data_IF_927142704909
#
_entry.id   IF_927142704909
#
_cell.length_a   1.000
_cell.length_b   1.000
_cell.length_c   1.000
_cell.angle_alpha   90.00
_cell.angle_beta   90.00
_cell.angle_gamma   90.00
#
_symmetry.space_group_name_H-M   'P 1'
#
loop_
_entity.id
_entity.type
_entity.pdbx_description
1 polymer ?
#
# COMPACT_ATOMS: atom_id res chain seq x y z
N UNK A 1 -12.08 14.29 -4.76
CA UNK A 1 -11.62 14.54 -3.49
C UNK A 1 -12.49 13.88 -2.16
N UNK A 2 -13.39 14.33 -2.38
CA UNK A 2 -14.68 13.84 -1.46
C UNK A 2 -14.55 12.44 -1.66
N UNK A 3 -15.18 11.48 -3.03
CA UNK A 3 -14.95 10.15 -3.48
C UNK A 3 -13.55 9.31 -2.85
N UNK A 4 -12.64 9.66 -2.95
CA UNK A 4 -11.44 8.83 -2.37
C UNK A 4 -11.41 9.18 -0.61
N UNK A 5 -11.50 9.83 -0.16
CA UNK A 5 -11.76 9.77 1.31
C UNK A 5 -12.90 9.11 1.52
N UNK A 6 -13.90 9.16 1.30
CA UNK A 6 -15.16 8.02 1.71
C UNK A 6 -14.69 6.54 1.27
N UNK A 7 -13.84 6.36 -0.11
CA UNK A 7 -13.52 5.05 -0.22
C UNK A 7 -12.50 4.70 0.91
N UNK A 8 -11.77 5.54 1.44
CA UNK A 8 -10.75 4.94 2.59
C UNK A 8 -11.19 5.29 3.84
N UNK A 9 -12.37 5.79 4.02
CA UNK A 9 -13.28 5.91 5.10
C UNK A 9 -13.64 4.67 5.19
N UNK A 10 -14.54 3.95 4.58
CA UNK A 10 -15.23 2.48 3.96
C UNK A 10 -14.32 1.51 4.27
N UNK A 11 -13.23 1.45 4.05
CA UNK A 11 -11.97 0.32 4.43
C UNK A 11 -11.58 0.67 5.74
N UNK A 12 -11.32 1.72 6.07
CA UNK A 12 -11.00 1.98 7.76
C UNK A 12 -12.08 1.35 8.71
N UNK A 13 -13.60 1.50 8.49
CA UNK A 13 -14.59 1.40 8.84
C UNK A 13 -14.77 -0.34 8.92
N UNK A 14 -15.03 -0.78 7.67
CA UNK A 14 -14.96 -2.70 7.71
C UNK A 14 -13.66 -3.27 8.36
N UNK A 15 -13.16 -3.12 8.03
CA UNK A 15 -11.52 -3.47 8.97
C UNK A 15 -11.84 -3.16 10.29
N UNK A 16 -12.82 -1.89 10.92
CA UNK A 16 -12.63 -1.65 12.45
C UNK A 16 -13.35 -3.10 12.91
N UNK A 17 -14.49 -3.20 12.13
CA UNK A 17 -15.74 -4.31 12.08
C UNK A 17 -15.52 -5.68 12.36
N UNK A 18 -14.36 -6.02 11.73
CA UNK A 18 -13.84 -7.20 11.58
C UNK A 18 -12.69 -7.48 12.21
N UNK A 19 -11.43 -6.89 12.34
CA UNK A 19 -10.64 -6.91 13.26
C UNK A 19 -10.24 -6.14 14.31
N UNK A 20 -11.12 -5.94 14.94
CA UNK A 20 -11.03 -4.90 16.26
C UNK A 20 -10.12 -4.65 16.87
N UNK A 21 -9.24 -6.64 17.44
CA UNK A 21 -8.61 -6.53 18.51
C UNK A 21 -6.84 -6.69 17.62
N UNK A 22 -7.13 -6.51 16.43
CA UNK A 22 -5.48 -6.36 15.78
C UNK A 22 -4.43 -5.02 16.51
N UNK A 23 -3.44 -5.98 16.93
CA UNK A 23 -2.15 -4.93 17.25
C UNK A 23 -1.93 -4.77 16.16
N UNK A 24 -0.88 -3.32 16.21
CA UNK A 24 0.10 -2.76 15.31
C UNK A 24 0.85 -4.12 14.70
N UNK A 25 1.61 -4.79 15.00
CA UNK A 25 2.30 -5.67 14.39
C UNK A 25 1.81 -6.85 13.96
N UNK A 26 0.45 -7.26 14.49
CA UNK A 26 -0.57 -7.95 13.66
C UNK A 26 -0.92 -7.89 12.29
N UNK A 27 -0.91 -6.23 12.53
CA UNK A 27 -2.01 -5.63 11.03
C UNK A 27 -0.43 -5.76 9.89
N UNK A 28 0.70 -4.79 10.81
CA UNK A 28 2.30 -4.91 9.81
C UNK A 28 2.53 -6.65 9.14
N UNK A 29 2.25 -7.37 9.89
CA UNK A 29 2.67 -8.68 9.26
C UNK A 29 1.46 -9.30 8.12
N UNK A 30 0.01 -8.98 8.24
CA UNK A 30 -0.62 -8.89 7.65
C UNK A 30 -0.37 -8.04 6.08
N UNK A 31 -0.24 -7.21 6.16
CA UNK A 31 0.66 -6.46 5.40
C UNK A 31 1.72 -6.94 3.90
N UNK A 32 2.41 -7.59 5.49
CA UNK A 32 3.80 -7.99 4.58
C UNK A 32 3.46 -10.05 3.47
N UNK A 33 2.04 -10.42 4.63
CA UNK A 33 1.59 -11.74 3.66
C UNK A 33 0.97 -10.61 2.44
N UNK A 34 0.22 -9.82 2.68
CA UNK A 34 -0.41 -9.41 1.15
C UNK A 34 0.44 -9.31 -0.16
N UNK A 35 1.66 -8.42 0.77
CA UNK A 35 3.40 -8.19 -0.33
C UNK A 35 3.41 -9.61 -0.61
N UNK A 36 3.78 -10.65 -0.36
CA UNK A 36 4.14 -11.78 -1.10
C UNK A 36 3.16 -12.51 -1.69
N UNK A 37 1.82 -12.40 -1.87
CA UNK A 37 0.79 -12.57 -2.55
C UNK A 37 0.96 -12.45 -3.43
N UNK A 38 0.94 -10.45 -3.85
CA UNK A 38 1.06 -9.99 -4.77
C UNK A 38 2.27 -10.05 -5.29
N UNK A 39 3.42 -10.40 -4.77
CA UNK A 39 4.27 -10.70 -5.33
C UNK A 39 4.25 -12.00 -6.31
N UNK A 40 3.59 -12.94 -5.70
CA UNK A 40 3.44 -14.17 -6.24
C UNK A 40 2.55 -14.09 -7.43
N UNK A 41 1.50 -13.02 -7.48
CA UNK A 41 0.71 -12.94 -8.57
C UNK A 41 1.08 -12.72 -9.66
N UNK A 42 2.14 -11.48 -9.19
CA UNK A 42 3.17 -10.82 -10.61
C UNK A 42 3.45 -11.89 -11.16
N UNK A 43 4.35 -12.57 -10.52
CA UNK A 43 5.45 -13.72 -11.00
C UNK A 43 4.49 -14.55 -11.82
N UNK A 44 3.40 -15.09 -11.66
CA UNK A 44 2.26 -15.82 -12.23
C UNK A 44 2.43 -15.33 -13.77
N UNK A 45 1.36 -13.89 -13.62
CA UNK A 45 1.26 -13.06 -14.54
C UNK A 45 2.13 -12.64 -15.66
N UNK A 46 3.27 -12.73 -14.61
CA UNK A 46 4.69 -12.95 -15.83
C UNK A 46 5.17 -14.04 -16.85
N UNK A 47 4.43 -14.87 -16.81
CA UNK A 47 4.61 -16.72 -17.01
C UNK A 47 4.03 -16.41 -18.33
N UNK A 48 2.63 -15.96 -18.25
CA UNK A 48 1.70 -15.42 -19.53
C UNK A 48 0.69 -14.19 -19.13
N UNK A 49 2.04 -12.89 -19.94
CA UNK A 49 1.00 -11.93 -19.99
C UNK A 49 -0.13 -11.21 -20.53
N UNK A 50 -0.42 -12.52 -21.91
CA UNK A 50 -1.73 -12.30 -22.62
C UNK A 50 -2.88 -12.73 -21.89
N UNK A 51 -3.31 -13.24 -20.31
CA UNK A 51 -3.74 -13.97 -19.94
C UNK A 51 -4.37 -13.33 -18.90
N UNK A 52 -5.81 -12.11 -18.77
CA UNK A 52 -6.63 -11.71 -18.55
C UNK A 52 -6.88 -12.16 -17.01
N UNK A 53 -7.50 -13.58 -17.00
CA UNK A 53 -7.68 -14.26 -15.63
C UNK A 53 -6.62 -14.17 -14.36
N UNK A 54 -5.12 -13.93 -14.96
CA UNK A 54 -3.79 -13.79 -13.71
C UNK A 54 -3.27 -12.19 -14.05
N UNK A 55 -3.84 -11.31 -15.02
CA UNK A 55 -3.86 -10.23 -14.81
C UNK A 55 -4.85 -9.40 -13.50
N UNK A 56 -6.23 -10.14 -14.03
CA UNK A 56 -7.39 -10.00 -12.61
C UNK A 56 -7.07 -10.23 -11.18
N UNK A 57 -6.23 -11.41 -11.45
CA UNK A 57 -5.66 -11.96 -10.05
C UNK A 57 -4.95 -11.14 -9.36
N UNK A 58 -3.76 -10.86 -10.68
CA UNK A 58 -2.49 -9.08 -9.71
C UNK A 58 -3.17 -8.22 -9.59
N UNK A 59 -4.22 -7.72 -10.26
CA UNK A 59 -5.07 -6.59 -9.88
C UNK A 59 -5.73 -7.11 -8.61
N UNK A 60 -6.24 -7.62 -8.01
CA UNK A 60 -7.02 -8.16 -6.71
C UNK A 60 -5.78 -7.96 -5.50
N UNK A 61 -4.67 -8.73 -6.09
CA UNK A 61 -3.86 -8.87 -4.64
C UNK A 61 -3.18 -7.40 -4.52
N UNK A 62 -3.08 -6.55 -5.98
CA UNK A 62 -2.65 -5.04 -5.49
C UNK A 62 -3.75 -4.88 -5.02
N UNK A 63 -4.77 -4.73 -5.07
CA UNK A 63 -6.15 -4.24 -4.02
C UNK A 63 -5.67 -4.31 -2.91
N UNK A 64 -5.85 -5.65 -1.91
CA UNK A 64 -5.81 -5.93 -0.97
C UNK A 64 -4.84 -5.49 0.10
N UNK A 65 -3.08 -5.47 -0.72
CA UNK A 65 -1.93 -4.75 -0.37
C UNK A 65 -2.22 -3.17 0.05
N UNK A 66 -3.26 -2.72 -0.81
CA UNK A 66 -3.38 -0.82 -0.73
C UNK A 66 -4.55 -0.89 0.45
N UNK A 67 -5.29 -1.70 0.76
CA UNK A 67 -6.64 -2.15 1.63
C UNK A 67 -5.59 -1.87 3.02
N UNK A 68 -4.59 -3.25 2.74
CA UNK A 68 -3.62 -3.41 3.98
C UNK A 68 -2.76 -2.12 4.57
N UNK A 69 -2.06 -1.40 3.32
CA UNK A 69 -1.34 -0.14 3.79
C UNK A 69 -2.50 1.26 4.21
N UNK A 70 -3.85 1.19 3.74
CA UNK A 70 -4.51 1.71 4.43
C UNK A 70 -5.25 1.58 5.84
N UNK A 71 -5.28 0.15 6.38
CA UNK A 71 -5.60 0.30 7.63
C UNK A 71 -4.14 0.19 8.59
N UNK A 72 -3.30 0.15 8.13
CA UNK A 72 -1.89 0.86 8.99
C UNK A 72 -1.89 2.27 9.50
N UNK A 73 -2.54 3.26 8.69
CA UNK A 73 -2.75 4.11 8.75
C UNK A 73 -3.88 4.66 10.21
N UNK A 74 -4.61 3.68 10.53
CA UNK A 74 -4.85 3.19 12.30
C UNK A 74 -4.52 3.28 13.26
N UNK A 75 -3.18 3.04 12.78
CA UNK A 75 -2.00 3.00 13.79
C UNK A 75 -1.19 4.28 14.21
N UNK A 76 -0.48 5.45 15.36
CA UNK A 76 -0.30 5.91 15.46
C UNK A 76 1.42 5.96 14.52
N UNK A 77 1.89 4.93 15.56
CA UNK A 77 2.82 4.34 14.93
C UNK A 77 3.49 4.76 13.28
N UNK A 78 2.21 3.66 12.29
CA UNK A 78 2.18 3.80 10.85
C UNK A 78 2.26 5.67 10.54
N UNK A 79 1.53 6.48 10.63
CA UNK A 79 0.95 7.42 10.52
C UNK A 79 2.60 8.29 10.73
N UNK A 80 3.29 8.31 12.02
CA UNK A 80 4.71 8.99 12.29
C UNK A 80 5.56 8.46 11.50
N UNK A 81 5.20 7.29 10.88
CA UNK A 81 6.78 6.48 10.27
C UNK A 81 6.63 7.71 8.51
N UNK A 82 5.25 7.46 8.38
CA UNK A 82 4.17 8.03 6.61
C UNK A 82 4.72 9.64 6.62
N UNK A 83 4.45 10.01 8.26
CA UNK A 83 5.07 11.66 7.92
C UNK A 83 6.55 12.00 8.41
N UNK A 84 7.26 11.36 8.85
CA UNK A 84 8.77 11.49 8.66
C UNK A 84 9.26 11.51 7.00
N UNK A 85 8.72 10.23 6.44
CA UNK A 85 9.17 10.10 4.95
C UNK A 85 8.47 11.36 4.27
N UNK A 86 6.89 11.49 4.27
CA UNK A 86 6.90 13.02 3.24
C UNK A 86 7.62 13.96 3.71
N UNK A 87 7.95 14.55 4.88
CA UNK A 87 8.70 15.72 5.34
C UNK A 87 10.10 15.37 4.43
N UNK A 88 11.11 13.79 4.19
CA UNK A 88 11.68 14.11 3.70
C UNK A 88 11.72 13.96 2.22
N UNK A 89 10.73 13.74 1.62
CA UNK A 89 10.24 13.71 0.13
C UNK A 89 9.74 14.81 -0.25
N UNK A 90 9.58 15.73 0.62
CA UNK A 90 9.37 17.78 0.11
C UNK A 90 10.10 18.23 0.00
N UNK A 91 11.29 17.67 0.61
CA UNK A 91 12.79 18.14 0.16
C UNK A 91 13.35 18.24 -1.09
N UNK A 92 13.13 16.78 -1.45
CA UNK A 92 13.53 16.37 -2.35
C UNK A 92 13.10 17.08 -4.06
N UNK A 93 13.79 17.24 -5.01
CA UNK A 93 13.46 17.72 -6.56
C UNK A 93 12.94 16.48 -7.58
N UNK A 94 12.20 17.38 -7.63
CA UNK A 94 11.39 15.87 -8.66
C UNK A 94 11.39 16.69 -9.75
N UNK A 95 11.50 15.51 -10.78
CA UNK A 95 11.67 15.85 -12.63
C UNK A 95 11.07 14.78 -12.83
N UNK A 96 9.82 15.06 -13.62
CA UNK A 96 9.26 13.82 -14.32
C UNK A 96 9.02 12.67 -14.04
N UNK A 97 8.37 12.45 -12.66
CA UNK A 97 7.55 11.67 -11.94
C UNK A 97 9.00 10.71 -11.08
N UNK A 98 10.62 11.22 -11.30
CA UNK A 98 11.84 11.06 -10.29
C UNK A 98 12.39 11.73 -9.35
N UNK A 99 13.18 11.52 -8.81
CA UNK A 99 13.82 11.94 -7.43
C UNK A 99 14.67 12.61 -8.24
N UNK A 100 15.70 13.51 -8.67
CA UNK A 100 16.76 13.93 -8.96
C UNK A 100 17.67 14.19 -7.98
N UNK A 101 18.46 13.10 -7.70
CA UNK A 101 19.65 12.57 -6.74
C UNK A 101 20.50 14.09 -7.19
N UNK A 102 20.85 14.94 -6.24
CA UNK A 102 21.89 15.73 -6.49
C UNK A 102 22.77 15.18 -6.23
N UNK A 103 23.82 14.54 -7.61
CA UNK A 103 24.74 14.19 -7.26
C UNK A 103 25.49 15.90 -7.20
N UNK A 104 25.99 15.88 -5.86
CA UNK A 104 26.61 16.67 -5.57
C UNK A 104 28.20 16.38 -5.56
N UNK A 105 28.86 16.55 -6.90
CA UNK A 105 30.19 16.69 -6.86
C UNK A 105 30.63 18.44 -6.84
#
# INVERSE_FOLDING_TARGET
>A
MFKILLCIYKIIKWHKSVLFYTSYEQQLSHFESEMLEWQSAFLDYMTDKENDEKFEALQMERADVIISGINLMRFPEAREIVKRKMKINLKRKWKDDRHIENLDK
#
